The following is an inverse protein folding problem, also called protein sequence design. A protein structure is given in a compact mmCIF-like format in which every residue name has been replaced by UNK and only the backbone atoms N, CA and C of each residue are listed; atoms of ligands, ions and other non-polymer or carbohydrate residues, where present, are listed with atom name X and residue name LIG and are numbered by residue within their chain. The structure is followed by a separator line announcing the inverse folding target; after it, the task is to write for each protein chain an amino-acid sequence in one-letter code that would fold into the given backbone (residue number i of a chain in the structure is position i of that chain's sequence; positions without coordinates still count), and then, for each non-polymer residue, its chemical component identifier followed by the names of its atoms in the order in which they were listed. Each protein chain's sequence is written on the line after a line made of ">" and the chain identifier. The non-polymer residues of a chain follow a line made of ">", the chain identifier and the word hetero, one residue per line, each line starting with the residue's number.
data_IF_148129029240
#
_entry.id   IF_148129029240
#
_cell.length_a   1.000
_cell.length_b   1.000
_cell.length_c   1.000
_cell.angle_alpha   90.00
_cell.angle_beta   90.00
_cell.angle_gamma   90.00
#
_symmetry.space_group_name_H-M   'P 1'
#
loop_
_entity.id
_entity.type
_entity.pdbx_description
1 polymer ?
#
# COMPACT_ATOMS: atom_id res chain seq x y z
N UNK A 1 -6.40 -0.22 -22.48
CA UNK A 1 -6.36 1.25 -21.92
C UNK A 1 -6.53 1.35 -20.32
N UNK A 2 -7.77 1.73 -19.72
CA UNK A 2 -8.49 1.90 -18.75
C UNK A 2 -8.22 0.19 -17.28
N UNK A 3 -8.73 -0.20 -18.18
CA UNK A 3 -9.09 -1.91 -17.42
C UNK A 3 -7.96 -2.57 -16.57
N UNK A 4 -6.73 -2.38 -16.72
CA UNK A 4 -5.22 -2.98 -15.99
C UNK A 4 -5.39 -1.59 -14.61
N UNK A 5 -5.32 -0.72 -15.33
CA UNK A 5 -5.00 0.33 -13.84
C UNK A 5 -6.55 0.14 -12.87
N UNK A 6 -7.77 0.22 -13.61
CA UNK A 6 -8.69 -0.17 -12.46
C UNK A 6 -8.78 -1.12 -11.68
N UNK A 7 -8.47 -2.29 -12.10
CA UNK A 7 -7.82 -3.63 -11.70
C UNK A 7 -7.04 -3.28 -10.20
N UNK A 8 -6.02 -2.63 -11.11
CA UNK A 8 -4.96 -2.80 -9.91
C UNK A 8 -5.34 -1.60 -8.85
N UNK A 9 -6.28 -0.83 -9.05
CA UNK A 9 -6.63 0.30 -7.73
C UNK A 9 -7.39 -0.41 -7.39
N UNK A 10 -8.31 -1.40 -7.84
CA UNK A 10 -9.62 -2.09 -6.98
C UNK A 10 -9.02 -3.19 -6.27
N UNK A 11 -8.58 -3.94 -6.34
CA UNK A 11 -7.34 -4.62 -5.42
C UNK A 11 -6.30 -3.62 -4.58
N UNK A 12 -5.43 -2.90 -4.93
CA UNK A 12 -5.12 -2.06 -4.07
C UNK A 12 -6.05 -1.88 -3.49
N UNK A 13 -7.29 -1.50 -3.44
CA UNK A 13 -8.42 -0.69 -2.52
C UNK A 13 -8.67 -1.81 -1.36
N UNK A 14 -8.37 -2.75 -1.75
CA UNK A 14 -9.26 -3.77 -1.08
C UNK A 14 -8.17 -4.16 -0.32
N UNK A 15 -6.47 -4.61 -0.87
CA UNK A 15 -5.60 -4.71 0.36
C UNK A 15 -5.29 -3.62 1.77
N UNK A 16 -5.05 -2.36 0.62
CA UNK A 16 -5.33 -1.59 2.33
C UNK A 16 -6.29 -1.33 2.91
N UNK A 17 -7.51 -1.65 2.75
CA UNK A 17 -8.63 -1.83 3.82
C UNK A 17 -8.40 -3.56 4.86
N UNK A 18 -7.99 -4.28 4.34
CA UNK A 18 -7.83 -5.67 4.66
C UNK A 18 -6.33 -5.84 5.72
N UNK A 19 -5.22 -5.61 5.10
CA UNK A 19 -3.95 -4.80 6.07
C UNK A 19 -3.96 -3.91 7.12
N UNK A 20 -4.77 -2.69 6.98
CA UNK A 20 -4.97 -1.41 7.29
C UNK A 20 -6.09 -2.09 8.85
N UNK A 21 -7.07 -2.93 8.28
CA UNK A 21 -7.76 -3.40 9.36
C UNK A 21 -7.29 -4.53 10.50
N UNK A 22 -6.31 -5.51 9.64
CA UNK A 22 -5.71 -6.42 10.28
C UNK A 22 -4.51 -5.82 11.29
N UNK A 23 -3.45 -4.90 10.80
CA UNK A 23 -2.68 -4.08 11.67
C UNK A 23 -3.28 -3.26 12.60
N UNK A 24 -4.07 -2.74 12.44
CA UNK A 24 -4.57 -1.38 12.53
C UNK A 24 -3.98 -0.47 12.53
N UNK A 25 -3.25 0.23 11.37
CA UNK A 25 -2.40 0.90 11.03
C UNK A 25 -2.75 1.81 9.69
N UNK A 26 -2.66 2.63 9.33
CA UNK A 26 -2.73 3.16 8.18
C UNK A 26 -1.64 2.42 7.34
N UNK A 27 -2.69 2.54 5.62
CA UNK A 27 -1.83 1.53 4.71
C UNK A 27 -1.89 2.44 3.58
N UNK A 28 -0.80 2.56 2.82
CA UNK A 28 -0.58 3.22 1.74
C UNK A 28 -0.37 2.48 0.20
N UNK A 29 -1.49 2.72 -0.47
CA UNK A 29 -0.13 1.51 -2.05
C UNK A 29 -0.19 2.78 -3.16
N UNK A 30 0.82 2.94 -3.40
CA UNK A 30 1.47 3.62 -4.52
C UNK A 30 1.59 2.78 -5.54
N UNK A 31 1.61 3.31 -7.00
CA UNK A 31 1.93 2.54 -8.16
C UNK A 31 3.54 3.06 -8.33
N UNK A 32 3.80 2.22 -9.52
CA UNK A 32 5.17 2.49 -10.05
C UNK A 32 5.58 3.91 -10.45
N UNK A 33 5.16 4.54 -10.11
CA UNK A 33 5.33 6.05 -10.65
C UNK A 33 5.48 6.78 -9.54
N UNK A 34 4.71 6.30 -8.21
CA UNK A 34 5.20 6.89 -6.83
C UNK A 34 3.31 7.19 -6.88
N UNK A 35 2.47 7.27 -7.60
CA UNK A 35 1.18 8.26 -7.53
C UNK A 35 0.75 7.08 -6.14
N UNK A 36 -0.29 7.90 -5.04
CA UNK A 36 -0.76 6.93 -4.12
C UNK A 36 -2.30 6.77 -4.95
N UNK A 37 -2.32 5.78 -4.88
CA UNK A 37 -3.84 5.40 -5.71
C UNK A 37 -4.84 4.26 -4.55
N UNK A 38 -4.24 4.39 -3.55
CA UNK A 38 -4.97 3.44 -2.51
C UNK A 38 -4.88 3.75 -1.04
N UNK A 39 -5.49 4.49 -0.13
CA UNK A 39 -4.96 4.95 1.36
C UNK A 39 -5.97 4.30 2.13
N UNK A 40 -5.50 4.43 3.38
CA UNK A 40 -6.75 4.29 4.41
C UNK A 40 -6.59 5.79 4.99
N UNK A 41 -6.32 6.44 4.92
CA UNK A 41 -6.31 7.69 4.88
C UNK A 41 -6.84 8.78 3.60
N UNK A 42 -7.42 9.78 3.42
CA UNK A 42 -7.90 10.03 2.42
C UNK A 42 -6.51 11.08 2.05
N UNK A 43 -6.26 11.62 3.04
CA UNK A 43 -5.23 12.91 2.74
C UNK A 43 -3.94 12.40 2.14
N UNK A 44 -3.35 11.23 2.04
CA UNK A 44 -2.81 10.99 1.06
C UNK A 44 -3.05 10.18 -0.25
N UNK A 45 -4.42 10.47 -1.12
CA UNK A 45 -4.62 10.20 -1.92
C UNK A 45 -4.23 11.43 -2.86
N UNK A 46 -3.59 11.33 -4.31
CA UNK A 46 -3.53 11.91 -5.44
C UNK A 46 -1.80 12.41 -4.94
N UNK A 47 -1.30 12.38 -3.82
CA UNK A 47 0.34 12.06 -3.79
C UNK A 47 1.22 11.67 -4.32
N UNK A 48 2.30 12.12 -4.61
CA UNK A 48 3.25 11.21 -5.04
C UNK A 48 4.43 11.26 -4.06
N UNK A 49 4.92 10.32 -4.02
CA UNK A 49 6.01 9.70 -2.57
C UNK A 49 7.02 10.40 -3.40
N UNK A 50 7.12 10.19 -4.90
CA UNK A 50 8.95 11.12 -4.91
C UNK A 50 9.21 12.28 -5.21
N UNK A 51 8.07 12.95 -5.30
CA UNK A 51 7.88 14.33 -5.51
C UNK A 51 8.17 15.24 -4.70
N UNK A 52 6.74 14.47 -3.58
CA UNK A 52 6.49 14.86 -2.33
C UNK A 52 6.28 14.65 -0.99
N UNK A 53 7.06 13.56 -0.84
CA UNK A 53 7.85 12.79 0.86
C UNK A 53 7.66 13.70 2.12
N UNK A 54 6.39 13.41 2.62
CA UNK A 54 6.18 13.65 3.90
C UNK A 54 7.07 12.67 4.70
N UNK A 55 7.85 13.70 6.07
CA UNK A 55 8.67 13.02 6.90
C UNK A 55 8.07 11.46 7.14
N UNK A 56 6.86 11.80 7.46
CA UNK A 56 6.31 10.50 7.92
C UNK A 56 6.39 9.17 7.17
N UNK A 57 6.81 9.59 5.98
CA UNK A 57 7.23 8.24 4.62
C UNK A 57 8.05 8.26 4.33
N UNK A 58 9.50 8.84 4.80
CA UNK A 58 10.40 8.49 4.57
C UNK A 58 10.99 7.25 5.79
N UNK A 59 10.48 7.13 6.89
CA UNK A 59 10.83 6.43 7.82
C UNK A 59 9.65 4.54 7.68
N UNK A 60 8.72 4.57 6.73
CA UNK A 60 8.05 3.56 6.86
C UNK A 60 8.32 2.49 6.07
N UNK A 61 7.50 1.45 6.56
CA UNK A 61 7.99 -0.42 5.97
C UNK A 61 7.27 0.02 4.34
N UNK A 62 8.45 -0.37 3.62
CA UNK A 62 8.07 -0.96 2.45
C UNK A 62 7.78 -1.56 1.75
N UNK A 63 6.72 -2.40 1.55
CA UNK A 63 6.56 -3.67 0.54
C UNK A 63 6.49 -3.48 -0.67
N UNK A 64 7.03 -4.07 -1.68
CA UNK A 64 7.00 -4.08 -2.96
C UNK A 64 5.30 -5.24 -3.38
N UNK A 65 4.94 -4.89 -3.92
CA UNK A 65 3.96 -5.30 -4.67
C UNK A 65 3.82 -5.69 -6.16
N UNK A 66 2.78 -6.50 -6.42
CA UNK A 66 3.06 -6.85 -7.53
C UNK A 66 1.28 -7.94 -8.20
N UNK A 67 0.42 -6.94 -8.87
CA UNK A 67 -0.90 -7.43 -8.88
C UNK A 67 -0.42 -7.40 -10.79
N UNK A 68 -0.54 -8.97 -10.96
CA UNK A 68 -0.63 -8.91 -12.31
C UNK A 68 0.98 -8.87 -13.12
N UNK A 69 0.53 -7.83 -13.96
CA UNK A 69 2.04 -6.81 -14.83
C UNK A 69 1.86 -5.75 -14.22
N UNK A 70 1.46 -5.43 -13.37
CA UNK A 70 1.83 -3.95 -12.89
C UNK A 70 2.49 -4.33 -11.32
N UNK A 71 3.19 -3.08 -11.41
CA UNK A 71 4.17 -3.37 -9.74
C UNK A 71 4.33 -1.94 -9.23
N UNK A 72 3.77 -2.10 -8.44
CA UNK A 72 3.94 -1.01 -7.06
C UNK A 72 4.60 -0.54 -5.49
N UNK A 73 4.00 -0.19 -4.83
CA UNK A 73 4.65 -0.24 -3.34
C UNK A 73 3.64 0.17 -2.08
N UNK A 74 3.83 -1.23 -1.16
CA UNK A 74 2.63 -0.78 -0.03
C UNK A 74 3.66 -0.58 0.90
N UNK A 75 2.84 0.64 1.92
CA UNK A 75 3.42 1.36 3.04
C UNK A 75 2.87 1.44 4.19
N UNK A 76 3.02 0.61 5.13
CA UNK A 76 2.71 1.03 6.13
C UNK A 76 3.24 2.08 7.25
N UNK A 77 2.14 3.34 7.66
CA UNK A 77 2.34 4.03 8.58
C UNK A 77 2.16 3.63 9.83
N UNK A 78 3.58 3.14 10.67
CA UNK A 78 3.22 2.91 12.09
C UNK A 78 3.43 4.57 12.19
N UNK A 79 2.19 4.34 13.63
CA UNK A 79 2.33 5.74 14.74
C UNK A 79 2.67 4.75 16.01
N UNK A 80 1.80 5.04 16.97
CA UNK A 80 2.34 4.93 18.45
C UNK A 80 2.52 3.23 18.88
N UNK A 81 2.25 2.06 18.02
CA UNK A 81 2.01 0.96 18.10
C UNK A 81 3.85 0.58 18.02
N UNK A 82 3.33 -0.64 18.44
CA UNK A 82 4.88 -1.74 17.90
C UNK A 82 5.11 -2.25 16.46
N UNK A 83 6.49 -1.58 16.13
CA UNK A 83 7.03 -1.77 14.90
C UNK A 83 6.16 -3.26 14.11
N UNK A 84 5.97 -2.91 12.82
CA UNK A 84 5.63 -4.99 12.30
C UNK A 84 6.80 -5.30 11.42
N UNK A 85 6.60 -6.80 12.25
CA UNK A 85 8.57 -7.22 11.33
C UNK A 85 7.96 -7.50 9.82
N UNK A 86 9.41 -6.88 9.25
CA UNK A 86 9.33 -6.55 7.41
C UNK A 86 8.56 -8.00 6.97
N UNK A 87 8.94 -9.70 7.39
CA UNK A 87 8.72 -10.36 6.76
C UNK A 87 7.17 -11.00 7.16
N UNK A 88 6.44 -10.10 8.31
CA UNK A 88 5.01 -10.73 8.54
C UNK A 88 4.39 -9.85 7.67
N UNK A 89 4.66 -8.58 7.55
CA UNK A 89 4.07 -7.56 6.61
C UNK A 89 3.84 -7.75 5.15
N UNK A 90 5.05 -8.46 4.66
CA UNK A 90 5.24 -9.38 3.47
C UNK A 90 4.54 -10.23 3.12
N UNK A 91 4.26 -11.52 3.92
CA UNK A 91 3.44 -12.22 4.09
C UNK A 91 1.88 -12.41 3.89
N UNK A 92 1.43 -11.36 5.40
CA UNK A 92 0.44 -10.85 5.19
C UNK A 92 -0.25 -10.23 3.52
N UNK A 93 0.57 -9.34 3.14
CA UNK A 93 0.48 -8.65 2.24
C UNK A 93 0.10 -9.51 0.83
N UNK A 94 1.28 -10.54 0.62
CA UNK A 94 0.99 -11.79 -0.55
C UNK A 94 -0.23 -12.03 -0.18
N UNK A 95 -0.80 -12.77 1.32
CA UNK A 95 -1.77 -13.88 1.60
C UNK A 95 -3.45 -12.84 1.19
N UNK A 96 -3.14 -11.23 1.66
CA UNK A 96 -4.33 -10.80 1.08
C UNK A 96 -4.61 -10.61 -0.43
N UNK A 97 -2.82 -10.54 -1.21
CA UNK A 97 -3.74 -10.54 -2.42
C UNK A 97 -4.13 -11.95 -3.43
N UNK A 98 -3.17 -12.80 -2.40
CA UNK A 98 -3.79 -14.74 -3.01
C UNK A 98 -4.88 -14.42 -2.82
N UNK A 99 -5.94 -14.01 -2.03
CA UNK A 99 -7.33 -13.98 -1.67
C UNK A 99 -8.25 -13.64 -2.25
N UNK A 100 -7.76 -12.25 -2.86
CA UNK A 100 -8.48 -11.50 -3.54
C UNK A 100 -8.11 -12.21 -5.43
N UNK A 101 -6.79 -12.62 -5.34
CA UNK A 101 -6.74 -13.09 -7.34
C UNK A 101 -7.14 -14.48 -6.97
#
# INVERSE_FOLDING_TARGET
>A
MGMEQDYFREVANTVVKKIGSLLDQQVIVADDRGWVIASTDRRFMGKNLDTSPSRRMLHQLRVPIKIRDKCGQLMIIESNKPSVPPRMAEALVEMVINQIM
#
